data_IF_469873992504
#
_entry.id   IF_469873992504
#
_cell.length_a   1.000
_cell.length_b   1.000
_cell.length_c   1.000
_cell.angle_alpha   90.00
_cell.angle_beta   90.00
_cell.angle_gamma   90.00
#
_symmetry.space_group_name_H-M   'P 1'
#
loop_
_entity.id
_entity.type
_entity.pdbx_description
1 polymer ?
#
# COMPACT_ATOMS: atom_id res chain seq x y z
N UNK A 1 -7.95 7.21 -20.63
CA UNK A 1 -6.68 6.32 -20.24
C UNK A 1 -6.57 6.38 -18.70
N UNK A 2 -6.89 7.50 -18.05
CA UNK A 2 -6.86 8.10 -16.71
C UNK A 2 -7.43 7.81 -15.48
N UNK A 3 -8.74 7.54 -15.59
CA UNK A 3 -9.74 6.85 -14.38
C UNK A 3 -9.58 5.81 -13.85
N UNK A 4 -9.07 4.82 -14.43
CA UNK A 4 -8.45 3.45 -14.03
C UNK A 4 -7.37 3.13 -13.24
N UNK A 5 -6.06 3.91 -12.96
CA UNK A 5 -5.30 3.76 -12.34
C UNK A 5 -5.39 4.36 -10.94
N UNK A 6 -6.14 5.84 -10.74
CA UNK A 6 -6.02 6.69 -9.31
C UNK A 6 -7.24 5.35 -8.97
N UNK A 7 -8.21 4.60 -9.47
CA UNK A 7 -9.01 3.96 -8.48
C UNK A 7 -8.24 2.69 -8.36
N UNK A 8 -7.32 2.06 -8.35
CA UNK A 8 -6.56 1.38 -8.05
C UNK A 8 -5.44 1.99 -6.59
N UNK A 9 -5.43 2.77 -6.48
CA UNK A 9 -4.45 3.64 -5.31
C UNK A 9 -5.93 4.39 -4.29
N UNK A 10 -6.69 4.11 -4.83
CA UNK A 10 -7.49 5.12 -3.77
C UNK A 10 -9.24 4.56 -3.52
N UNK A 11 -9.48 3.54 -4.28
CA UNK A 11 -10.99 3.06 -4.67
C UNK A 11 -11.01 2.02 -3.24
N UNK A 12 -12.07 2.00 -2.56
CA UNK A 12 -12.61 0.91 -1.67
C UNK A 12 -12.79 -0.07 -2.15
N UNK A 13 -12.71 -1.30 -1.59
CA UNK A 13 -12.58 -2.53 -2.28
C UNK A 13 -13.15 -3.50 -0.64
N UNK A 14 -14.22 -3.29 -0.48
CA UNK A 14 -14.79 -4.38 0.12
C UNK A 14 -14.82 -5.83 0.08
N UNK A 15 -13.42 -6.49 1.63
CA UNK A 15 -13.71 -7.89 1.25
C UNK A 15 -12.15 -8.17 0.74
N UNK A 16 -11.25 -6.81 0.70
CA UNK A 16 -10.12 -6.74 0.47
C UNK A 16 -8.70 -6.70 1.35
N UNK A 17 -8.19 -7.33 1.73
CA UNK A 17 -6.72 -7.55 2.89
C UNK A 17 -5.36 -6.61 2.51
N UNK A 18 -4.69 -6.18 2.98
CA UNK A 18 -3.12 -6.27 3.01
C UNK A 18 -2.65 -7.59 3.99
N UNK A 19 -1.74 -8.06 3.59
CA UNK A 19 -0.54 -8.44 4.50
C UNK A 19 0.78 -8.76 4.29
N UNK A 20 1.47 -8.46 5.23
CA UNK A 20 2.74 -8.60 5.03
C UNK A 20 2.86 -10.38 5.72
N UNK A 21 3.91 -11.05 5.18
CA UNK A 21 3.99 -12.39 4.73
C UNK A 21 5.60 -12.38 4.57
N UNK A 22 5.98 -13.49 5.48
CA UNK A 22 7.43 -14.30 5.28
C UNK A 22 7.45 -14.50 3.80
N UNK A 23 8.80 -14.54 2.92
CA UNK A 23 8.82 -14.72 1.63
C UNK A 23 8.24 -15.99 1.28
N UNK A 24 9.29 -17.05 2.62
CA UNK A 24 8.80 -18.84 2.60
C UNK A 24 7.26 -19.00 2.52
N UNK A 25 6.43 -18.27 2.68
CA UNK A 25 5.07 -19.16 2.98
C UNK A 25 4.41 -18.97 1.70
N UNK A 26 4.06 -20.36 1.22
CA UNK A 26 3.23 -20.62 0.54
C UNK A 26 2.17 -20.65 0.62
N UNK A 27 1.23 -19.13 0.05
CA UNK A 27 0.16 -18.66 0.10
C UNK A 27 -0.45 -19.63 -0.82
N UNK A 28 -0.32 -19.72 -1.27
CA UNK A 28 -1.58 -20.94 -2.22
C UNK A 28 -2.26 -22.37 -1.05
N UNK A 29 -1.14 -22.65 -0.43
CA UNK A 29 -2.02 -23.70 0.50
C UNK A 29 -2.97 -22.98 1.50
N UNK A 30 -2.56 -21.78 1.95
CA UNK A 30 -3.37 -21.71 2.93
C UNK A 30 -4.86 -20.46 2.17
N UNK A 31 -4.65 -20.19 1.29
CA UNK A 31 -5.75 -19.26 0.02
C UNK A 31 -5.87 -20.13 -0.86
N UNK A 32 -6.46 -21.16 -0.78
CA UNK A 32 -6.13 -22.32 -2.13
C UNK A 32 -6.84 -21.32 -3.11
N UNK A 33 -8.40 -20.65 -2.89
CA UNK A 33 -9.33 -20.46 -3.86
C UNK A 33 -9.34 -18.76 -3.46
N UNK A 34 -8.73 -17.90 -2.84
CA UNK A 34 -8.57 -17.04 -2.67
C UNK A 34 -7.91 -15.87 -3.93
N UNK A 35 -8.07 -14.68 -4.64
CA UNK A 35 -6.96 -14.23 -5.56
C UNK A 35 -6.38 -13.33 -4.98
N UNK A 36 -5.15 -13.09 -5.09
CA UNK A 36 -4.00 -12.64 -3.98
C UNK A 36 -2.96 -12.09 -4.97
N UNK A 37 -2.39 -11.31 -5.10
CA UNK A 37 -1.04 -10.62 -5.79
C UNK A 37 -0.37 -9.69 -4.93
N UNK A 38 1.19 -10.47 -5.12
CA UNK A 38 1.98 -9.55 -4.53
C UNK A 38 2.14 -8.24 -4.67
N UNK A 39 1.96 -7.59 -3.83
CA UNK A 39 1.83 -5.93 -4.41
C UNK A 39 3.60 -5.21 -4.10
N UNK A 40 4.79 -6.07 -3.27
CA UNK A 40 5.61 -5.34 -3.39
C UNK A 40 6.24 -6.16 -2.10
N UNK A 41 7.40 -5.32 -1.65
CA UNK A 41 8.29 -5.52 -0.54
C UNK A 41 8.37 -4.53 0.64
N UNK A 42 8.14 -4.82 2.14
CA UNK A 42 8.60 -4.38 3.36
C UNK A 42 10.09 -3.70 3.33
N UNK A 43 10.33 -2.62 2.77
CA UNK A 43 11.95 -2.76 3.85
C UNK A 43 12.32 -1.47 4.68
N UNK A 44 13.84 -1.61 5.34
CA UNK A 44 13.57 -0.96 6.50
C UNK A 44 14.01 0.39 5.82
N UNK A 45 13.72 1.33 4.75
CA UNK A 45 13.66 2.60 4.24
C UNK A 45 12.23 3.28 4.82
N UNK A 46 12.62 4.63 5.36
CA UNK A 46 11.53 5.00 6.04
C UNK A 46 10.79 5.61 4.60
N UNK A 47 10.09 5.25 3.51
CA UNK A 47 9.97 5.13 2.36
C UNK A 47 9.23 4.72 1.81
N UNK A 48 7.97 5.15 1.26
CA UNK A 48 7.04 4.37 0.43
C UNK A 48 7.39 4.75 -1.52
N UNK A 49 7.16 3.44 -1.81
CA UNK A 49 7.57 3.68 -2.98
C UNK A 49 6.83 3.01 -4.21
N UNK A 50 6.26 3.77 -5.38
CA UNK A 50 4.25 2.93 -5.90
C UNK A 50 5.39 3.12 -6.99
N UNK A 51 5.99 1.58 -7.95
CA UNK A 51 6.47 1.74 -9.04
C UNK A 51 5.38 1.27 -10.06
N UNK A 52 5.51 1.19 -11.57
CA UNK A 52 4.94 0.42 -12.28
C UNK A 52 6.20 0.40 -13.66
N UNK A 53 6.14 -1.11 -14.23
CA UNK A 53 7.11 -1.45 -15.25
C UNK A 53 8.41 -0.88 -14.62
N UNK A 54 8.59 -0.73 -13.65
CA UNK A 54 10.28 -0.67 -12.44
C UNK A 54 10.67 1.00 -12.96
N UNK A 55 9.31 1.63 -13.83
CA UNK A 55 9.70 3.43 -13.27
C UNK A 55 9.22 3.32 -11.92
N UNK A 56 9.62 4.09 -11.38
CA UNK A 56 9.34 5.41 -10.07
C UNK A 56 8.23 5.97 -10.36
N UNK A 57 6.59 5.81 -10.12
CA UNK A 57 5.82 6.70 -10.24
C UNK A 57 5.52 7.74 -9.29
N UNK A 58 5.82 7.48 -7.65
CA UNK A 58 5.99 8.09 -7.00
C UNK A 58 6.26 8.01 -5.42
N UNK A 59 7.01 8.45 -4.84
CA UNK A 59 8.01 8.23 -3.60
C UNK A 59 7.49 9.40 -2.23
N UNK A 60 7.78 8.77 -1.18
CA UNK A 60 7.54 10.19 -0.42
C UNK A 60 8.24 9.25 1.18
N UNK A 61 8.74 10.23 1.63
CA UNK A 61 9.16 9.91 3.47
C UNK A 61 7.85 9.40 4.60
N UNK A 62 7.85 8.62 5.19
CA UNK A 62 6.81 8.10 6.40
C UNK A 62 6.82 8.58 6.76
N UNK A 63 7.87 9.83 7.36
CA UNK A 63 7.78 11.29 8.50
C UNK A 63 6.84 11.92 7.76
N UNK A 64 6.82 12.27 6.97
CA UNK A 64 6.11 13.71 6.20
C UNK A 64 4.62 13.25 5.54
N UNK A 65 4.29 11.62 5.26
CA UNK A 65 3.21 11.19 5.52
C UNK A 65 2.43 11.28 6.90
N UNK A 66 2.64 10.98 7.88
CA UNK A 66 2.27 10.38 9.12
C UNK A 66 2.56 12.29 9.97
N UNK A 67 3.13 12.69 9.30
CA UNK A 67 2.53 14.36 9.28
C UNK A 67 1.46 14.99 8.90
N UNK A 68 1.21 15.07 8.05
CA UNK A 68 0.13 14.95 7.07
C UNK A 68 -1.27 14.90 7.22
N UNK A 69 -1.16 13.71 7.87
CA UNK A 69 -2.17 12.66 7.89
C UNK A 69 -2.15 13.47 9.48
N UNK A 70 -1.26 13.71 10.50
CA UNK A 70 -2.02 14.13 12.35
C UNK A 70 -2.35 15.72 11.88
N UNK A 71 -2.30 16.24 11.05
CA UNK A 71 -2.62 17.36 10.80
C UNK A 71 -4.16 17.93 11.24
N UNK A 72 -5.34 17.14 10.60
CA UNK A 72 -6.22 16.80 11.12
C UNK A 72 -6.93 16.97 12.56
N UNK A 73 -6.20 15.73 13.14
CA UNK A 73 -6.43 15.41 14.13
C UNK A 73 -5.84 16.39 15.54
N UNK A 74 -4.71 17.01 14.83
CA UNK A 74 -4.16 18.17 15.86
C UNK A 74 -5.23 19.39 16.05
N UNK A 75 -5.61 19.54 14.75
CA UNK A 75 -6.34 20.52 14.66
C UNK A 75 -7.98 21.10 15.01
N UNK A 76 -8.40 19.73 15.56
CA UNK A 76 -9.36 19.08 16.28
C UNK A 76 -9.26 18.88 17.41
N UNK A 77 -8.49 18.72 18.21
CA UNK A 77 -8.41 17.97 19.57
C UNK A 77 -7.18 18.67 20.42
N UNK A 78 -6.19 19.39 20.01
CA UNK A 78 -5.61 20.14 20.66
C UNK A 78 -5.73 21.28 20.32
#
# INVERSE_FOLDING_TARGET
>A
AGRSKARLLFGEFIGSVLLEVSPEINLQRYFPNTPWLALGEVTNQPTITITEDGEILWEQKTAALAEGWGKTFQEVVE
#
